data_IF_375027513938
#
_entry.id   IF_375027513938
#
_cell.length_a   1.000
_cell.length_b   1.000
_cell.length_c   1.000
_cell.angle_alpha   90.00
_cell.angle_beta   90.00
_cell.angle_gamma   90.00
#
_symmetry.space_group_name_H-M   'P 1'
#
loop_
_entity.id
_entity.type
_entity.pdbx_description
1 polymer ?
#
# COMPACT_ATOMS: atom_id res chain seq x y z
N UNK A 1 -0.14 10.16 -16.10
CA UNK A 1 -0.53 9.65 -17.66
C UNK A 1 -0.93 8.32 -17.82
N UNK A 2 -0.35 7.60 -16.71
CA UNK A 2 -1.01 6.00 -16.46
C UNK A 2 -1.84 5.93 -15.81
N UNK A 3 -2.50 6.35 -14.73
CA UNK A 3 -3.51 6.45 -14.41
C UNK A 3 -4.88 6.74 -14.69
N UNK A 4 -3.99 7.89 -15.97
CA UNK A 4 -5.43 8.66 -16.43
C UNK A 4 -5.34 7.73 -18.00
N UNK A 5 -4.77 6.77 -18.12
CA UNK A 5 -4.73 5.95 -19.63
C UNK A 5 -5.17 4.42 -19.67
N UNK A 6 -5.38 4.30 -17.73
CA UNK A 6 -6.35 2.66 -17.09
C UNK A 6 -7.45 3.53 -17.15
N UNK A 7 -8.17 5.23 -16.85
CA UNK A 7 -9.51 5.29 -16.68
C UNK A 7 -9.94 5.03 -17.63
N UNK A 8 -9.35 5.83 -18.97
CA UNK A 8 -10.21 5.88 -20.32
C UNK A 8 -10.13 4.05 -20.51
N UNK A 9 -9.43 3.39 -20.50
CA UNK A 9 -9.42 1.63 -20.60
C UNK A 9 -11.06 0.86 -19.70
N UNK A 10 -11.22 1.75 -18.98
CA UNK A 10 -12.27 0.98 -18.18
C UNK A 10 -12.43 0.71 -16.43
N UNK A 11 -10.79 0.83 -16.40
CA UNK A 11 -10.86 1.03 -14.87
C UNK A 11 -11.61 1.36 -13.86
N UNK A 12 -12.07 0.98 -12.72
CA UNK A 12 -13.16 2.23 -11.70
C UNK A 12 -12.60 2.03 -9.91
N UNK A 13 -11.27 1.02 -9.81
CA UNK A 13 -10.75 0.87 -8.89
C UNK A 13 -9.32 1.39 -9.13
N UNK A 14 -8.58 2.46 -8.76
CA UNK A 14 -7.72 2.25 -8.71
C UNK A 14 -6.62 2.57 -7.39
N UNK A 15 -5.32 1.39 -7.39
CA UNK A 15 -4.70 1.19 -6.15
C UNK A 15 -3.46 1.52 -6.05
N UNK A 16 -3.58 3.04 -5.92
CA UNK A 16 -2.14 3.67 -6.14
C UNK A 16 -1.29 3.33 -4.76
N UNK A 17 -0.17 2.97 -4.63
CA UNK A 17 0.98 2.58 -3.69
C UNK A 17 1.25 4.16 -3.80
N UNK A 18 1.35 4.95 -2.19
CA UNK A 18 1.84 6.29 -2.02
C UNK A 18 3.74 6.41 -1.82
N UNK A 19 4.23 5.01 -1.95
CA UNK A 19 5.24 5.26 -2.88
C UNK A 19 6.05 4.56 -3.73
N UNK A 20 5.08 4.68 -4.41
CA UNK A 20 5.91 4.66 -6.29
C UNK A 20 4.97 5.66 -7.20
N UNK A 21 3.13 5.87 -6.61
CA UNK A 21 2.92 6.98 -7.54
C UNK A 21 3.50 8.35 -7.65
N UNK A 22 4.15 8.52 -6.49
CA UNK A 22 4.84 9.82 -6.65
C UNK A 22 4.47 10.31 -5.49
N UNK A 23 3.87 10.46 -4.47
CA UNK A 23 4.03 10.94 -2.91
C UNK A 23 2.29 11.05 -2.92
N UNK A 24 1.90 11.27 -1.40
CA UNK A 24 1.07 12.02 -0.85
C UNK A 24 -0.02 12.47 -2.12
N UNK A 25 1.20 13.87 -2.35
CA UNK A 25 0.31 14.82 -2.93
C UNK A 25 0.02 14.58 -5.09
N UNK A 26 0.82 13.39 -5.37
CA UNK A 26 0.12 13.16 -6.62
C UNK A 26 -0.66 11.72 -6.64
N UNK A 27 -0.80 11.18 -5.56
CA UNK A 27 -1.99 10.39 -5.14
C UNK A 27 -3.08 11.51 -5.20
N UNK A 28 -3.09 12.20 -4.63
CA UNK A 28 -4.77 12.57 -4.44
C UNK A 28 -4.70 13.42 -5.86
N UNK A 29 -3.71 13.92 -6.58
CA UNK A 29 -4.08 14.17 -8.26
C UNK A 29 -4.71 13.43 -8.98
N UNK A 30 -4.20 12.18 -8.55
CA UNK A 30 -4.91 10.82 -9.24
C UNK A 30 -6.44 10.27 -8.92
N UNK A 31 -6.90 10.70 -7.57
CA UNK A 31 -7.79 10.68 -7.17
C UNK A 31 -8.85 11.62 -7.57
N UNK A 32 -8.28 12.81 -7.38
CA UNK A 32 -9.23 13.66 -7.93
C UNK A 32 -9.30 13.66 -9.68
N UNK A 33 -8.63 13.05 -10.21
CA UNK A 33 -8.60 12.45 -11.65
C UNK A 33 -9.78 11.53 -11.83
N UNK A 34 -9.87 10.51 -10.86
CA UNK A 34 -10.83 9.52 -10.79
C UNK A 34 -12.18 9.51 -10.70
N UNK A 35 -12.46 10.90 -9.83
CA UNK A 35 -13.91 11.64 -9.52
C UNK A 35 -14.48 11.67 -10.77
N UNK A 36 -13.62 12.22 -11.75
CA UNK A 36 -14.58 12.72 -13.32
C UNK A 36 -14.57 11.38 -13.87
N UNK A 37 -14.18 10.08 -13.68
CA UNK A 37 -14.80 9.03 -14.12
C UNK A 37 -15.46 7.77 -13.10
N UNK A 38 -16.22 8.85 -12.20
CA UNK A 38 -16.91 7.75 -11.03
C UNK A 38 -16.13 6.75 -10.34
N UNK A 39 -14.63 6.87 -10.86
CA UNK A 39 -13.62 5.61 -9.65
C UNK A 39 -13.11 6.07 -8.77
N UNK A 40 -13.42 5.04 -7.93
CA UNK A 40 -12.72 5.10 -6.45
C UNK A 40 -11.23 4.79 -6.34
N UNK A 41 -10.77 5.11 -5.52
CA UNK A 41 -9.67 5.22 -4.97
C UNK A 41 -9.15 3.79 -3.67
N UNK A 42 -8.29 2.91 -4.00
CA UNK A 42 -8.16 1.55 -2.72
C UNK A 42 -6.46 1.49 -2.96
N UNK A 43 -6.26 2.43 -1.69
CA UNK A 43 -4.62 2.43 -2.04
C UNK A 43 -4.06 1.30 -1.55
N UNK A 44 -2.89 0.71 -2.34
CA UNK A 44 -2.12 -0.21 -2.17
C UNK A 44 -0.94 -0.30 -1.16
N UNK A 45 -1.10 -1.49 -0.03
CA UNK A 45 -0.11 -1.09 0.92
C UNK A 45 0.51 -2.88 0.58
N UNK A 46 1.73 -3.22 0.24
CA UNK A 46 2.87 -4.06 0.57
C UNK A 46 4.11 -3.66 1.17
N UNK A 47 3.85 -2.91 1.83
CA UNK A 47 5.31 -2.22 2.44
C UNK A 47 4.87 -1.39 3.42
N UNK A 48 6.25 -1.31 4.60
CA UNK A 48 6.20 -0.99 5.88
C UNK A 48 5.68 0.14 6.60
N UNK A 49 5.32 0.30 8.04
CA UNK A 49 4.32 1.50 8.14
C UNK A 49 4.26 2.79 8.00
N UNK A 50 5.55 2.86 7.39
CA UNK A 50 5.57 4.44 7.59
C UNK A 50 4.52 5.07 6.19
N UNK A 51 4.63 4.19 4.91
CA UNK A 51 3.87 4.63 3.92
C UNK A 51 2.57 4.08 3.81
N UNK A 52 2.11 2.97 4.82
CA UNK A 52 0.63 2.51 5.42
C UNK A 52 0.14 3.91 6.04
N UNK A 53 0.78 4.99 7.00
CA UNK A 53 0.65 5.50 7.70
C UNK A 53 0.30 6.30 6.88
N UNK A 54 0.76 7.17 5.84
CA UNK A 54 0.67 8.07 4.87
C UNK A 54 -0.54 7.53 3.61
N UNK A 55 -0.89 6.47 3.72
CA UNK A 55 -1.93 6.20 2.79
C UNK A 55 -3.07 5.86 3.66
N UNK A 56 -3.17 6.10 5.19
CA UNK A 56 -4.40 6.16 6.31
C UNK A 56 -4.73 8.15 5.53
N UNK A 57 -3.68 8.57 5.75
CA UNK A 57 -4.43 10.27 5.60
C UNK A 57 -4.73 10.33 4.09
N UNK A 58 -4.42 9.60 3.12
CA UNK A 58 -5.54 9.50 1.84
C UNK A 58 -7.21 9.48 2.28
N UNK A 59 -7.12 8.09 2.74
CA UNK A 59 -7.89 7.45 3.52
C UNK A 59 -9.29 8.82 3.91
N UNK A 60 -8.58 9.54 4.78
CA UNK A 60 -9.61 10.71 5.39
C UNK A 60 -9.68 11.86 5.22
N UNK A 61 -9.01 11.86 3.71
CA UNK A 61 -8.96 13.00 2.99
C UNK A 61 -10.05 13.15 1.27
N UNK A 62 -9.86 11.68 0.52
CA UNK A 62 -10.75 11.68 -0.28
C UNK A 62 -12.18 11.23 -0.36
N UNK A 63 -12.84 11.96 -1.29
CA UNK A 63 -14.60 11.96 -0.87
C UNK A 63 -14.85 10.28 -1.86
N UNK A 64 -13.46 10.06 -2.82
CA UNK A 64 -13.81 9.12 -3.48
C UNK A 64 -13.22 7.40 -2.71
N UNK A 65 -12.89 7.45 -1.52
CA UNK A 65 -12.17 6.43 -0.82
C UNK A 65 -12.88 5.62 -0.66
N UNK A 66 -12.73 3.80 -1.41
CA UNK A 66 -13.00 3.03 -0.83
C UNK A 66 -12.69 2.22 0.10
N UNK A 67 -11.58 1.58 0.41
CA UNK A 67 -10.80 1.21 1.27
C UNK A 67 -9.42 0.75 1.16
N UNK A 68 -8.77 0.84 3.01
CA UNK A 68 -7.20 1.08 2.27
C UNK A 68 -6.40 -0.81 2.77
N UNK A 69 -6.01 -1.43 1.99
CA UNK A 69 -5.23 -2.23 1.90
C UNK A 69 -4.28 -2.24 3.72
N UNK A 70 -4.51 -3.24 4.07
CA UNK A 70 -3.98 -3.64 5.72
C UNK A 70 -3.41 -4.53 5.68
N UNK A 71 -1.83 -4.54 6.58
CA UNK A 71 -0.98 -5.78 6.76
C UNK A 71 -0.72 -5.45 8.46
N UNK A 72 -1.13 -6.19 9.24
CA UNK A 72 -1.33 -6.51 10.62
C UNK A 72 -0.14 -7.77 11.13
N UNK A 73 1.22 -7.33 11.34
CA UNK A 73 2.13 -7.98 12.22
C UNK A 73 2.79 -7.59 13.12
N UNK A 74 3.12 -8.27 14.17
CA UNK A 74 3.90 -8.09 15.16
C UNK A 74 5.23 -7.29 14.66
N UNK A 75 6.02 -7.66 13.83
CA UNK A 75 7.02 -6.82 13.12
C UNK A 75 6.78 -5.72 12.42
N UNK A 76 5.84 -5.15 11.56
CA UNK A 76 4.98 -4.37 11.31
C UNK A 76 4.88 -2.89 12.92
N UNK A 77 4.31 -3.38 13.57
CA UNK A 77 4.06 -2.84 14.86
C UNK A 77 5.22 -2.40 15.22
N UNK A 78 6.34 -3.25 15.56
CA UNK A 78 7.49 -3.31 16.69
C UNK A 78 8.07 -2.05 15.91
N UNK A 79 8.28 -1.70 14.08
CA UNK A 79 9.37 -0.88 13.53
C UNK A 79 8.81 0.68 13.83
N UNK A 80 7.75 0.69 14.47
CA UNK A 80 7.13 2.57 15.08
C UNK A 80 7.42 2.47 16.47
N UNK A 81 7.14 3.66 17.41
CA UNK A 81 7.23 3.62 18.61
C UNK A 81 5.74 3.77 18.87
N UNK A 82 4.62 3.76 17.98
CA UNK A 82 3.02 4.01 18.04
C UNK A 82 2.55 3.02 16.96
N UNK A 83 1.79 2.44 17.55
CA UNK A 83 1.38 1.69 16.15
C UNK A 83 0.27 2.70 15.39
N UNK A 84 -0.48 2.54 13.93
CA UNK A 84 -1.97 2.45 14.24
C UNK A 84 -2.88 2.33 14.82
N UNK A 85 -3.82 3.05 15.10
CA UNK A 85 -4.75 2.61 16.43
C UNK A 85 -6.24 2.16 15.07
N UNK A 86 -7.05 0.97 15.30
CA UNK A 86 -7.83 0.02 15.00
C UNK A 86 -8.83 -0.32 15.57
N UNK A 87 -10.10 -0.14 15.47
CA UNK A 87 -11.92 -0.48 15.91
C UNK A 87 -12.12 -1.16 15.05
N UNK A 88 -13.07 -2.56 15.41
CA UNK A 88 -13.77 -3.01 14.40
C UNK A 88 -13.63 -3.12 13.22
N UNK A 89 -12.30 -3.37 12.82
CA UNK A 89 -11.62 -3.55 10.90
C UNK A 89 -11.70 -1.64 10.58
N UNK A 90 -11.48 -1.13 11.20
CA UNK A 90 -11.61 0.46 10.97
C UNK A 90 -10.46 1.10 11.64
N UNK A 91 -9.81 2.16 10.79
CA UNK A 91 -8.27 2.48 11.31
C UNK A 91 -8.95 4.16 11.96
N UNK A 92 -8.35 4.42 12.95
CA UNK A 92 -8.36 5.61 13.31
C UNK A 92 -8.10 6.70 12.38
N UNK A 93 -7.96 7.93 12.60
CA UNK A 93 -7.49 8.81 12.01
C UNK A 93 -6.55 9.14 12.81
N UNK A 94 -5.25 9.38 12.46
CA UNK A 94 -3.85 9.97 13.50
C UNK A 94 -4.30 11.58 13.53
N UNK A 95 -4.05 11.57 15.18
CA UNK A 95 -4.25 12.57 15.72
C UNK A 95 -2.73 13.66 15.40
N UNK A 96 -1.68 12.89 15.88
CA UNK A 96 -0.24 14.17 15.74
C UNK A 96 -0.15 14.45 14.01
N UNK A 97 0.70 15.57 14.38
CA UNK A 97 1.51 16.06 13.39
C UNK A 97 2.34 15.09 12.15
N UNK A 98 2.07 15.62 10.96
CA UNK A 98 2.70 14.62 9.86
C UNK A 98 2.06 13.96 9.70
N UNK A 99 2.78 12.82 9.31
CA UNK A 99 2.11 11.09 8.93
C UNK A 99 1.73 10.47 9.89
N UNK A 100 2.07 10.66 11.63
CA UNK A 100 1.30 10.57 12.42
C UNK A 100 1.72 9.22 12.99
N UNK A 101 2.97 8.85 12.69
CA UNK A 101 4.21 7.49 13.45
C UNK A 101 5.61 8.20 13.24
N UNK A 102 6.06 7.43 14.07
CA UNK A 102 7.61 7.74 14.61
C UNK A 102 8.36 6.38 14.19
N UNK A 103 9.31 6.47 13.92
CA UNK A 103 10.43 5.24 13.50
C UNK A 103 11.19 4.61 14.92
N UNK A 104 11.38 3.30 15.43
CA UNK A 104 11.81 2.49 15.92
C UNK A 104 13.02 2.64 15.59
N UNK A 105 14.35 3.43 15.78
CA UNK A 105 15.97 2.95 15.08
C UNK A 105 16.49 1.41 15.89
N UNK A 106 15.90 1.21 16.97
CA UNK A 106 16.14 0.58 17.79
C UNK A 106 15.92 -0.79 17.03
N UNK A 107 14.91 -1.43 16.82
CA UNK A 107 14.38 -2.38 16.48
C UNK A 107 14.76 -2.08 14.61
N UNK A 108 14.05 -1.10 13.99
CA UNK A 108 15.16 -1.02 12.68
C UNK A 108 16.61 -1.33 12.42
N UNK A 109 17.60 -1.16 13.45
CA UNK A 109 18.76 -1.46 13.34
C UNK A 109 19.24 -2.98 13.82
N UNK A 110 17.92 -3.32 14.40
CA UNK A 110 18.33 -4.97 14.96
C UNK A 110 18.03 -5.57 13.43
N UNK A 111 17.20 -5.43 12.73
CA UNK A 111 16.89 -5.73 11.17
C UNK A 111 16.98 -5.49 10.20
N UNK A 112 18.34 -5.43 9.50
CA UNK A 112 19.10 -5.28 8.53
C UNK A 112 18.95 -6.51 7.42
N UNK A 113 18.52 -5.88 6.36
CA UNK A 113 17.95 -7.12 4.87
C UNK A 113 19.92 -7.72 5.26
N UNK A 114 20.51 -8.59 5.33
CA UNK A 114 21.25 -8.84 5.01
C UNK A 114 21.63 -9.95 4.04
N UNK A 115 20.69 -10.62 4.03
CA UNK A 115 21.07 -12.21 3.20
C UNK A 115 21.03 -12.03 1.54
N UNK A 116 20.97 -10.86 1.23
CA UNK A 116 21.12 -10.76 -0.17
C UNK A 116 20.25 -11.47 -1.21
N UNK A 117 20.76 -11.10 -2.41
CA UNK A 117 19.89 -12.22 -3.58
C UNK A 117 18.67 -12.26 -4.00
N UNK A 118 17.51 -11.56 -2.79
CA UNK A 118 16.26 -11.34 -3.30
C UNK A 118 15.75 -10.02 -3.08
N UNK A 119 15.00 -9.48 -4.43
CA UNK A 119 14.30 -8.48 -4.44
C UNK A 119 13.33 -8.13 -3.64
N UNK A 120 12.69 -7.30 -3.11
CA UNK A 120 11.28 -7.63 -2.23
C UNK A 120 10.16 -8.26 -2.85
N UNK A 121 9.62 -7.73 -4.25
CA UNK A 121 9.05 -8.82 -4.78
C UNK A 121 9.75 -8.98 -6.67
N UNK A 122 9.35 -10.37 -6.90
CA UNK A 122 9.93 -11.47 -8.00
C UNK A 122 8.86 -12.40 -8.32
N UNK A 123 8.84 -12.22 -10.02
CA UNK A 123 8.19 -12.89 -10.71
C UNK A 123 8.49 -13.94 -10.72
N UNK A 124 8.04 -15.59 -10.48
CA UNK A 124 8.17 -16.85 -10.89
C UNK A 124 9.12 -17.32 -12.16
N UNK A 125 10.54 -17.25 -12.36
CA UNK A 125 10.59 -17.57 -14.17
C UNK A 125 10.32 -18.76 -14.44
N UNK A 126 9.14 -19.57 -14.11
CA UNK A 126 8.78 -21.16 -14.33
C UNK A 126 7.44 -20.53 -15.20
N UNK A 127 7.55 -20.66 -16.29
CA UNK A 127 6.14 -20.55 -17.19
C UNK A 127 4.57 -21.42 -16.54
N UNK A 128 4.00 -20.87 -16.09
CA UNK A 128 2.23 -21.30 -16.00
C UNK A 128 1.61 -21.65 -16.90
N UNK A 129 1.24 -22.75 -16.95
CA UNK A 129 0.19 -23.14 -18.02
C UNK A 129 -0.92 -22.48 -17.70
N UNK A 130 -1.61 -22.07 -18.83
CA UNK A 130 -3.45 -21.10 -18.54
C UNK A 130 -4.32 -22.31 -18.33
N UNK A 131 -4.21 -23.36 -18.42
CA UNK A 131 -5.24 -24.11 -17.98
C UNK A 131 -5.35 -24.61 -16.31
N UNK A 132 -4.79 -23.77 -15.25
CA UNK A 132 -4.31 -23.51 -13.85
C UNK A 132 -4.29 -25.31 -13.58
N UNK A 133 -3.46 -26.07 -14.04
CA UNK A 133 -3.21 -27.96 -13.96
C UNK A 133 -2.22 -27.74 -12.51
N UNK A 134 -1.51 -26.26 -12.68
CA UNK A 134 -0.53 -26.84 -11.59
C UNK A 134 -0.47 -24.53 -11.00
N UNK A 135 -0.60 -24.98 -9.59
CA UNK A 135 -0.19 -23.67 -8.96
C UNK A 135 0.91 -23.20 -8.42
N UNK A 136 1.56 -22.11 -8.29
CA UNK A 136 2.29 -21.19 -8.11
C UNK A 136 3.10 -21.96 -6.68
N UNK A 137 2.87 -22.57 -5.85
CA UNK A 137 3.07 -22.78 -4.34
C UNK A 137 3.83 -24.42 -4.97
N UNK A 138 3.60 -24.54 -6.60
CA UNK A 138 3.75 -26.27 -6.29
C UNK A 138 4.89 -26.22 -7.57
N UNK A 139 5.39 -24.46 -8.16
CA UNK A 139 6.24 -24.54 -8.03
C UNK A 139 7.93 -24.81 -7.36
N UNK A 140 9.17 -25.61 -7.69
CA UNK A 140 10.13 -25.43 -6.49
C UNK A 140 11.13 -24.13 -6.39
#
# INVERSE_FOLDING_TARGET
>A
KEFHDLLKAGVRILQPNVGRSGGLWETKKIAALAELFNAQIAPHIYCGPIAHAAATHLGFTLPNFLILETILSDFHDSIVTKALAWEAGYMSAPKDPGVGVELNHEALSAHPYSTGGRLHLEMTQTALSSNNSRLARELD
#
